data_IF_603208132479
#
_entry.id   IF_603208132479
#
_cell.length_a   1.000
_cell.length_b   1.000
_cell.length_c   1.000
_cell.angle_alpha   90.00
_cell.angle_beta   90.00
_cell.angle_gamma   90.00
#
_symmetry.space_group_name_H-M   'P 1'
#
loop_
_entity.id
_entity.type
_entity.pdbx_description
1 polymer ?
#
# COMPACT_ATOMS: atom_id res chain seq x y z
N UNK A 1 -29.01 7.98 -0.45
CA UNK A 1 -27.50 8.28 -0.23
C UNK A 1 -26.97 7.09 -1.62
N UNK A 2 -26.27 7.71 -2.24
CA UNK A 2 -25.61 6.32 -3.43
C UNK A 2 -25.10 5.78 -2.75
N UNK A 3 -25.24 4.83 -2.59
CA UNK A 3 -24.08 3.34 -2.33
C UNK A 3 -23.29 3.27 -3.37
N UNK A 4 -22.10 4.10 -3.68
CA UNK A 4 -21.06 3.86 -4.58
C UNK A 4 -20.39 2.29 -4.42
N UNK A 5 -21.17 1.33 -5.45
CA UNK A 5 -20.98 -0.07 -5.02
C UNK A 5 -19.77 0.50 -6.36
N UNK A 6 -18.63 -0.59 -5.30
CA UNK A 6 -17.20 -0.93 -5.72
C UNK A 6 -17.62 -1.94 -7.28
N UNK A 7 -16.79 -2.21 -8.26
CA UNK A 7 -16.84 -3.28 -9.32
C UNK A 7 -14.65 -2.96 -9.98
N UNK A 8 -14.86 -4.22 -10.45
CA UNK A 8 -13.88 -4.05 -11.25
C UNK A 8 -14.00 -3.33 -12.25
N UNK A 9 -12.37 -3.57 -12.22
CA UNK A 9 -11.87 -2.18 -12.81
C UNK A 9 -11.56 -0.50 -12.35
N UNK A 10 -12.43 -0.50 -11.36
CA UNK A 10 -13.04 0.36 -10.69
C UNK A 10 -11.19 0.87 -9.88
N UNK A 11 -10.34 2.14 -9.88
CA UNK A 11 -9.82 2.58 -9.07
C UNK A 11 -9.49 2.37 -7.66
N UNK A 12 -9.13 2.40 -7.10
CA UNK A 12 -9.04 2.52 -5.81
C UNK A 12 -7.63 2.84 -5.09
N UNK A 13 -8.12 3.75 -3.91
CA UNK A 13 -6.80 4.37 -3.13
C UNK A 13 -7.36 3.90 -1.10
N UNK A 14 -6.16 3.10 -1.24
CA UNK A 14 -5.99 2.88 0.23
C UNK A 14 -6.25 3.51 1.34
N UNK A 15 -7.02 4.12 2.35
CA UNK A 15 -7.00 4.75 3.28
C UNK A 15 -6.45 4.59 4.66
N UNK A 16 -6.74 2.95 5.07
CA UNK A 16 -6.41 2.46 6.34
C UNK A 16 -4.84 1.69 6.26
N UNK A 17 -4.19 2.07 6.95
CA UNK A 17 -2.76 0.89 6.92
C UNK A 17 -3.14 0.00 7.87
N UNK A 18 -3.08 -1.00 7.66
CA UNK A 18 -2.97 -2.32 8.42
C UNK A 18 -1.84 -3.58 7.91
N UNK A 19 -1.79 -4.26 9.22
CA UNK A 19 -0.28 -4.82 9.25
C UNK A 19 -0.46 -5.72 8.21
N UNK A 20 -1.29 -6.62 8.06
CA UNK A 20 -1.55 -7.56 6.86
C UNK A 20 -1.10 -7.24 5.63
N UNK A 21 -1.53 -5.75 5.60
CA UNK A 21 -1.34 -5.49 3.90
C UNK A 21 0.00 -4.70 3.71
N UNK A 22 0.39 -4.26 4.52
CA UNK A 22 1.95 -3.54 4.92
C UNK A 22 3.03 -4.78 4.35
N UNK A 23 2.61 -6.42 4.79
CA UNK A 23 3.42 -7.22 5.12
C UNK A 23 3.57 -7.72 3.43
N UNK A 24 2.60 -7.37 2.31
CA UNK A 24 2.82 -7.56 1.01
C UNK A 24 2.77 -6.49 0.66
N UNK A 25 3.72 -5.64 0.89
CA UNK A 25 4.00 -3.95 0.79
C UNK A 25 3.18 -3.12 0.11
N UNK A 26 2.37 -3.27 0.60
CA UNK A 26 0.63 -2.64 0.67
C UNK A 26 0.47 -1.40 1.60
N UNK A 27 0.45 -0.18 1.89
CA UNK A 27 0.57 1.27 3.02
C UNK A 27 -0.82 1.51 2.03
N UNK A 28 -1.33 2.69 3.45
CA UNK A 28 -1.96 3.61 3.25
C UNK A 28 -1.56 4.44 2.24
N UNK A 29 -2.39 4.69 1.39
CA UNK A 29 -2.02 6.00 -0.16
C UNK A 29 -1.95 5.38 -1.24
N UNK A 30 -1.97 4.17 -1.25
CA UNK A 30 -1.88 3.18 -2.84
C UNK A 30 -3.06 3.14 -3.14
N UNK A 31 -2.38 3.15 -4.61
CA UNK A 31 -3.67 3.12 -5.53
C UNK A 31 -3.35 1.60 -5.92
N UNK A 32 -4.58 1.29 -6.52
CA UNK A 32 -4.60 -0.47 -7.65
C UNK A 32 -6.23 -0.01 -8.10
N UNK A 33 -6.37 -0.96 -8.90
CA UNK A 33 -7.74 -1.29 -9.20
C UNK A 33 -8.13 -2.98 -8.69
N UNK A 34 -9.40 -2.94 -8.64
CA UNK A 34 -10.40 -3.92 -8.73
C UNK A 34 -9.64 -4.93 -9.74
N UNK A 35 -9.74 -6.14 -9.74
CA UNK A 35 -8.79 -6.86 -10.57
C UNK A 35 -9.49 -8.11 -10.89
N UNK A 36 -10.50 -8.18 -9.64
CA UNK A 36 -11.57 -9.49 -10.06
C UNK A 36 -13.27 -8.89 -9.48
N UNK A 37 -14.02 -9.80 -10.58
CA UNK A 37 -15.24 -9.18 -10.44
C UNK A 37 -16.15 -9.16 -9.42
N UNK A 38 -16.19 -10.92 -8.27
CA UNK A 38 -16.69 -10.56 -7.12
C UNK A 38 -15.90 -10.10 -5.85
N UNK A 39 -17.22 -9.74 -5.09
CA UNK A 39 -16.36 -9.30 -3.58
C UNK A 39 -17.49 -10.44 -2.59
N UNK A 40 -16.21 -10.74 -1.88
CA UNK A 40 -16.08 -11.67 -0.94
C UNK A 40 -16.23 -11.41 0.51
N UNK A 41 -17.41 -11.96 1.80
CA UNK A 41 -17.20 -11.15 2.49
C UNK A 41 -16.83 -9.90 3.17
N UNK A 42 -17.64 -8.89 2.03
CA UNK A 42 -16.84 -7.39 2.00
C UNK A 42 -15.29 -7.56 1.54
N UNK A 43 -14.43 -7.95 0.93
CA UNK A 43 -13.80 -8.09 0.37
C UNK A 43 -12.98 -7.68 -1.20
N UNK A 44 -12.60 -7.21 -1.95
CA UNK A 44 -12.33 -7.19 -3.23
C UNK A 44 -10.95 -7.20 -3.38
N UNK A 45 -10.63 -8.12 -4.57
CA UNK A 45 -9.29 -8.59 -4.80
C UNK A 45 -8.83 -6.87 -5.67
N UNK A 46 -7.31 -7.03 -4.84
CA UNK A 46 -7.06 -5.42 -6.01
C UNK A 46 -5.37 -5.32 -6.14
N UNK A 47 -5.10 -5.13 -7.28
CA UNK A 47 -3.95 -5.24 -8.02
C UNK A 47 -2.87 -3.90 -7.74
N UNK A 48 -2.09 -3.48 -7.38
CA UNK A 48 -1.23 -2.11 -6.75
C UNK A 48 0.07 -2.05 -7.53
N UNK A 49 -0.21 -1.57 -8.81
CA UNK A 49 1.00 -1.17 -9.95
C UNK A 49 2.28 -0.25 -9.29
N UNK A 50 3.22 -0.65 -10.23
CA UNK A 50 4.56 0.28 -10.64
C UNK A 50 4.33 1.14 -12.05
N UNK A 51 5.09 1.87 -11.99
CA UNK A 51 5.33 2.45 -13.26
C UNK A 51 5.70 1.99 -14.46
N UNK A 52 5.84 1.90 -15.82
CA UNK A 52 6.71 1.32 -16.90
C UNK A 52 6.18 -0.81 -16.64
N UNK A 53 7.04 -0.99 -17.52
CA UNK A 53 7.24 -2.35 -17.48
C UNK A 53 7.99 -3.17 -16.18
N UNK A 54 7.51 -2.34 -14.68
CA UNK A 54 7.86 -3.08 -13.97
C UNK A 54 6.46 -4.10 -13.06
N UNK A 55 7.38 -5.44 -12.39
CA UNK A 55 6.26 -5.79 -11.62
C UNK A 55 5.57 -5.01 -10.87
N UNK A 56 3.87 -5.74 -10.68
CA UNK A 56 3.24 -4.95 -9.72
C UNK A 56 4.04 -5.36 -7.86
N UNK A 57 3.28 -4.50 -7.16
CA UNK A 57 4.03 -4.27 -5.89
C UNK A 57 3.38 -5.70 -5.08
N UNK A 58 1.85 -5.99 -5.13
CA UNK A 58 1.35 -6.80 -4.90
C UNK A 58 -0.06 -6.77 -5.52
N UNK A 59 -0.94 -8.31 -5.05
CA UNK A 59 -2.40 -8.40 -5.97
C UNK A 59 -3.31 -9.03 -4.68
N UNK A 60 -3.63 -8.11 -3.71
CA UNK A 60 -3.89 -8.66 -2.46
C UNK A 60 -5.84 -8.60 -2.41
N UNK A 61 -6.22 -9.12 -1.23
CA UNK A 61 -7.67 -8.57 -0.66
C UNK A 61 -7.77 -7.44 -0.12
N UNK A 62 -8.51 -6.77 -0.16
CA UNK A 62 -8.70 -5.49 0.84
C UNK A 62 -10.12 -5.33 1.14
N UNK A 63 -10.35 -5.03 2.43
CA UNK A 63 -11.97 -4.46 3.06
C UNK A 63 -12.22 -3.53 2.25
N UNK A 64 -13.69 -3.65 2.09
CA UNK A 64 -14.20 -2.24 1.19
C UNK A 64 -14.37 -1.10 1.43
N UNK A 65 -14.31 -1.07 3.28
CA UNK A 65 -14.03 -0.26 3.87
C UNK A 65 -12.70 0.87 4.52
N UNK A 66 -11.62 0.03 3.65
CA UNK A 66 -10.53 0.72 3.81
C UNK A 66 -9.75 0.87 2.69
N UNK A 67 -10.96 1.60 1.51
CA UNK A 67 -10.66 2.17 0.42
C UNK A 67 -11.97 2.88 0.09
N UNK A 68 -11.58 3.59 -1.05
CA UNK A 68 -12.31 4.34 -1.90
C UNK A 68 -12.32 4.37 -3.04
N UNK A 69 -13.37 4.61 -3.93
CA UNK A 69 -12.97 4.76 -5.25
C UNK A 69 -12.52 5.90 -6.12
N UNK A 70 -11.50 6.15 -6.75
CA UNK A 70 -10.82 7.20 -7.02
C UNK A 70 -11.08 7.46 -8.53
N UNK A 71 -11.15 8.71 -9.17
CA UNK A 71 -11.65 8.79 -10.42
C UNK A 71 -10.02 8.30 -11.92
N UNK A 72 -8.89 8.69 -11.37
CA UNK A 72 -7.73 8.18 -11.46
C UNK A 72 -6.54 7.40 -10.56
N UNK A 73 -5.61 6.51 -11.36
CA UNK A 73 -4.62 5.38 -10.64
C UNK A 73 -3.57 6.43 -11.03
N UNK A 74 -2.93 6.80 -9.88
CA UNK A 74 -1.41 7.44 -9.74
C UNK A 74 -0.50 6.59 -9.26
N UNK A 75 -0.13 5.31 -10.32
CA UNK A 75 0.86 4.73 -9.74
C UNK A 75 2.16 4.79 -9.30
N UNK A 76 2.56 6.22 -9.97
CA UNK A 76 3.81 6.87 -9.44
C UNK A 76 3.77 7.17 -7.69
N UNK A 77 2.47 7.35 -7.23
CA UNK A 77 2.37 7.50 -5.68
C UNK A 77 2.74 6.27 -5.13
N UNK A 78 2.79 4.98 -5.47
CA UNK A 78 2.78 3.77 -5.24
C UNK A 78 4.26 3.74 -4.98
N UNK A 79 5.40 3.83 -5.95
CA UNK A 79 6.49 3.80 -5.76
C UNK A 79 7.50 4.83 -4.67
N UNK A 80 6.71 6.15 -4.53
CA UNK A 80 6.89 7.29 -3.77
C UNK A 80 7.23 6.36 -2.69
N UNK A 81 5.53 6.04 -2.16
CA UNK A 81 5.46 5.15 -1.18
C UNK A 81 6.40 4.42 -0.43
N UNK A 82 6.51 2.96 -1.90
CA UNK A 82 7.22 2.02 -1.42
C UNK A 82 8.75 2.57 -0.90
N UNK A 83 9.08 3.21 -1.21
CA UNK A 83 10.70 3.76 -1.35
C UNK A 83 10.78 4.22 -0.11
N UNK A 84 10.17 5.19 0.27
CA UNK A 84 9.83 5.61 2.06
C UNK A 84 9.81 4.89 3.06
N UNK A 85 9.16 3.55 2.70
CA UNK A 85 8.95 1.99 3.63
C UNK A 85 10.07 1.78 3.76
N UNK A 86 10.94 0.46 2.13
CA UNK A 86 12.08 0.63 2.44
C UNK A 86 13.27 1.03 3.09
N UNK A 87 13.44 2.18 2.71
CA UNK A 87 14.33 3.51 3.48
C UNK A 87 14.39 3.57 4.81
N UNK A 88 13.19 3.18 5.58
CA UNK A 88 12.82 3.57 7.01
C UNK A 88 13.22 2.38 7.47
N UNK A 89 13.08 0.85 6.85
CA UNK A 89 13.60 0.05 7.32
C UNK A 89 15.13 -0.49 6.75
N UNK A 90 15.62 0.15 6.29
CA UNK A 90 17.34 0.03 6.55
C UNK A 90 17.99 1.13 7.15
N UNK A 91 17.29 2.19 7.72
CA UNK A 91 17.34 2.82 8.79
C UNK A 91 17.38 2.09 9.67
N UNK A 92 15.81 1.44 10.18
CA UNK A 92 15.90 0.64 11.43
C UNK A 92 16.79 -0.43 11.66
N UNK A 93 17.00 -1.14 10.67
CA UNK A 93 17.80 -2.27 10.84
C UNK A 93 19.66 -1.93 11.10
N UNK A 94 20.15 -0.45 10.62
CA UNK A 94 21.32 -0.15 11.00
C UNK A 94 21.68 0.24 12.31
N UNK A 95 20.08 0.74 13.17
CA UNK A 95 20.17 1.02 14.58
C UNK A 95 20.05 -0.11 15.47
N UNK A 96 19.64 -1.28 14.89
CA UNK A 96 19.16 -2.34 15.62
C UNK A 96 20.55 -3.66 15.20
N UNK A 97 21.44 -3.06 14.48
CA UNK A 97 22.97 -3.92 14.65
C UNK A 97 24.08 -3.07 15.25
N UNK A 98 23.88 -1.58 15.27
CA UNK A 98 24.43 -0.69 15.53
C UNK A 98 23.92 0.19 16.87
N UNK A 99 23.88 -0.81 17.69
CA UNK A 99 23.35 0.72 19.15
C UNK A 99 23.86 1.00 19.89
N UNK A 100 25.28 0.80 19.71
CA UNK A 100 26.41 1.78 20.72
C UNK A 100 26.84 3.36 19.62
N UNK A 101 26.17 3.53 18.53
CA UNK A 101 26.03 4.79 18.48
C UNK A 101 25.80 6.02 18.71
N UNK A 102 25.48 5.68 20.16
CA UNK A 102 24.51 6.93 20.66
C UNK A 102 25.89 7.59 21.65
N UNK A 103 26.85 7.42 22.03
CA UNK A 103 27.89 7.75 22.64
C UNK A 103 28.08 9.23 22.48
N UNK A 104 27.84 9.29 21.32
CA UNK A 104 28.10 10.59 20.68
C UNK A 104 27.82 12.66 20.95
N UNK A 105 26.75 12.12 21.19
CA UNK A 105 25.96 12.85 21.33
C UNK A 105 24.89 12.97 22.44
N UNK A 106 25.66 12.52 23.39
CA UNK A 106 25.25 13.28 25.15
C UNK A 106 27.04 13.41 25.61
N UNK A 107 26.83 14.78 25.51
CA UNK A 107 27.45 15.59 25.90
C UNK A 107 26.84 17.08 26.28
#
# INVERSE_FOLDING_TARGET
MEVNKMQEMDNVQVIVGKERYAREGVHKGMYGWICYPECSNGYWLVNFPQCGEKDDIAEISIKEEDMKVVPILHAIVNEQIKARFEKGMDTAKSFAENPDNLSDYMI
#
